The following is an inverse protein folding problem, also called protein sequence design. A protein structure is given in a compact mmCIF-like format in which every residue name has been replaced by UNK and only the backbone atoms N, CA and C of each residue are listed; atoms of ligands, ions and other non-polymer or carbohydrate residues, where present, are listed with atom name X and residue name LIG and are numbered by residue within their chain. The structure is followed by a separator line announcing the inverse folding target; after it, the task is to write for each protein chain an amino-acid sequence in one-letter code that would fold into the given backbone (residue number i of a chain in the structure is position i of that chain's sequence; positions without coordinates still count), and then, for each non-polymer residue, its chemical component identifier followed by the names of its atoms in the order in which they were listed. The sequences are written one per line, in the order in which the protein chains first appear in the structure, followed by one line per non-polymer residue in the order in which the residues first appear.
data_IF_767845174642
#
_entry.id   IF_767845174642
#
_cell.length_a   1.000
_cell.length_b   1.000
_cell.length_c   1.000
_cell.angle_alpha   90.00
_cell.angle_beta   90.00
_cell.angle_gamma   90.00
#
_symmetry.space_group_name_H-M   'P 1'
#
loop_
_entity.id
_entity.type
_entity.pdbx_description
1 polymer ?
#
# COMPACT_ATOMS: atom_id res chain seq x y z
N UNK A 1 14.91 14.45 24.23
CA UNK A 1 14.15 15.48 23.23
C UNK A 1 14.47 15.04 21.78
N UNK A 2 15.80 14.32 21.37
CA UNK A 2 15.79 13.74 19.73
C UNK A 2 15.28 12.66 19.35
N UNK A 3 15.46 11.87 20.54
CA UNK A 3 14.91 10.45 20.50
C UNK A 3 13.05 9.96 20.57
N UNK A 4 12.34 11.34 21.01
CA UNK A 4 11.22 11.14 21.19
C UNK A 4 10.35 11.47 19.87
N UNK A 5 11.15 12.52 19.03
CA UNK A 5 11.08 13.48 17.81
C UNK A 5 10.87 12.47 16.64
N UNK A 6 11.98 11.57 16.77
CA UNK A 6 12.11 10.60 16.17
C UNK A 6 11.43 9.58 15.93
N UNK A 7 10.76 9.02 16.76
CA UNK A 7 10.22 8.21 17.67
C UNK A 7 8.25 8.97 16.95
N UNK A 8 8.22 9.78 17.37
CA UNK A 8 6.72 10.89 17.02
C UNK A 8 7.07 10.78 15.35
N UNK A 9 7.78 11.19 14.62
CA UNK A 9 7.96 10.94 13.40
C UNK A 9 7.80 9.87 12.74
N UNK A 10 8.51 9.07 13.41
CA UNK A 10 8.47 7.30 12.81
C UNK A 10 6.98 6.98 12.98
N UNK A 11 6.26 7.25 13.96
CA UNK A 11 4.50 6.83 13.69
C UNK A 11 3.86 7.35 12.78
N UNK A 12 3.86 9.27 12.84
CA UNK A 12 3.32 9.97 12.19
C UNK A 12 3.71 9.30 10.48
N UNK A 13 4.58 9.27 10.23
CA UNK A 13 5.22 8.88 8.95
C UNK A 13 4.78 7.37 8.59
N UNK A 14 4.27 6.71 9.24
CA UNK A 14 3.89 5.38 9.20
C UNK A 14 2.11 5.44 8.88
N UNK A 15 1.49 5.99 9.60
CA UNK A 15 -0.06 6.23 9.33
C UNK A 15 -0.37 6.69 8.20
N UNK A 16 0.56 8.20 8.12
CA UNK A 16 -0.08 8.67 6.79
C UNK A 16 0.46 8.23 5.54
N UNK A 17 1.35 7.75 5.73
CA UNK A 17 1.78 6.40 4.10
C UNK A 17 0.66 5.56 4.21
N UNK A 18 0.42 4.91 4.90
CA UNK A 18 -0.86 3.43 4.88
C UNK A 18 -2.10 4.78 4.33
N UNK A 19 -2.43 5.94 4.72
CA UNK A 19 -3.41 6.79 4.19
C UNK A 19 -3.26 6.79 2.56
N UNK A 20 -1.77 7.15 2.21
CA UNK A 20 -1.32 7.30 1.15
C UNK A 20 -1.47 6.41 0.10
N UNK A 21 -0.99 5.26 0.50
CA UNK A 21 -1.11 3.68 0.02
C UNK A 21 -2.18 3.41 -0.45
N UNK A 22 -3.27 2.98 0.70
CA UNK A 22 -4.96 3.17 0.28
C UNK A 22 -5.63 4.03 -1.00
N UNK A 23 -5.20 5.74 -1.00
CA UNK A 23 -5.71 5.97 -1.96
C UNK A 23 -4.79 5.66 -3.60
N UNK A 24 -3.49 5.59 -3.51
CA UNK A 24 -2.88 5.22 -4.76
C UNK A 24 -3.98 3.88 -5.15
N UNK A 25 -3.91 2.54 -4.07
CA UNK A 25 -3.89 1.51 -4.48
C UNK A 25 -5.50 1.40 -4.65
N UNK A 26 -6.51 2.80 -4.38
CA UNK A 26 -8.22 2.74 -4.44
C UNK A 26 -8.21 2.72 -5.80
N UNK A 27 -7.31 4.01 -5.88
CA UNK A 27 -7.14 4.77 -7.54
C UNK A 27 -6.96 3.87 -8.52
N UNK A 28 -5.50 2.75 -8.39
CA UNK A 28 -5.42 2.14 -9.22
C UNK A 28 -6.31 0.86 -9.56
N UNK A 29 -7.20 0.41 -8.61
CA UNK A 29 -8.08 -0.71 -8.74
C UNK A 29 -8.90 -0.08 -9.50
N UNK A 30 -9.53 1.25 -9.68
CA UNK A 30 -10.83 2.03 -9.89
C UNK A 30 -10.35 2.32 -11.31
N UNK A 31 -9.33 3.03 -11.89
CA UNK A 31 -8.80 2.93 -13.04
C UNK A 31 -8.88 2.13 -14.12
N UNK A 32 -8.24 0.64 -13.86
CA UNK A 32 -8.15 -0.51 -14.21
C UNK A 32 -9.58 -1.25 -14.89
N UNK A 33 -10.51 -0.78 -14.57
CA UNK A 33 -12.17 -0.80 -14.32
C UNK A 33 -12.55 -0.53 -16.05
N UNK A 34 -11.84 0.85 -16.54
CA UNK A 34 -12.09 1.36 -17.77
C UNK A 34 -13.75 1.65 -17.97
N UNK A 35 -14.20 2.12 -16.60
CA UNK A 35 -15.33 2.74 -16.57
C UNK A 35 -15.03 4.73 -15.63
N UNK A 36 -15.52 5.38 -16.38
CA UNK A 36 -15.50 7.22 -15.71
C UNK A 36 -15.61 6.54 -14.33
N UNK A 37 -14.41 7.20 -13.54
CA UNK A 37 -14.52 6.85 -11.77
C UNK A 37 -15.19 8.63 -11.86
N UNK A 38 -16.56 8.54 -11.28
CA UNK A 38 -17.35 10.00 -11.04
C UNK A 38 -17.30 10.97 -12.60
N UNK A 39 -17.23 12.18 -11.92
CA UNK A 39 -17.63 12.92 -13.05
C UNK A 39 -15.96 13.66 -13.39
N UNK A 40 -14.97 13.03 -12.31
CA UNK A 40 -13.17 13.48 -12.81
C UNK A 40 -12.73 12.75 -13.99
N UNK A 41 -12.10 13.47 -15.05
CA UNK A 41 -11.60 13.60 -15.87
C UNK A 41 -10.67 11.85 -15.33
N UNK A 42 -9.94 10.84 -16.61
CA UNK A 42 -9.24 9.77 -16.27
C UNK A 42 -7.66 10.56 -15.90
N UNK A 43 -6.87 11.47 -16.67
CA UNK A 43 -6.32 12.12 -16.12
C UNK A 43 -5.51 13.16 -14.97
N UNK A 44 -6.89 13.05 -14.10
CA UNK A 44 -6.77 13.75 -12.91
C UNK A 44 -6.89 12.51 -12.16
N UNK A 45 -7.64 11.40 -12.37
CA UNK A 45 -7.41 10.25 -11.08
C UNK A 45 -5.94 9.97 -11.41
N UNK A 46 -5.35 9.88 -13.01
CA UNK A 46 -3.98 9.33 -12.98
C UNK A 46 -2.62 10.21 -12.03
N UNK A 47 -3.14 11.69 -12.10
CA UNK A 47 -2.59 12.37 -11.52
C UNK A 47 -2.21 12.34 -10.02
N UNK A 48 -3.62 12.36 -8.93
CA UNK A 48 -3.63 11.88 -8.10
C UNK A 48 -3.09 10.51 -7.63
N UNK A 49 -3.35 9.29 -8.39
CA UNK A 49 -2.79 8.25 -7.92
C UNK A 49 -1.28 8.20 -7.65
N UNK A 50 -0.49 9.26 -9.35
CA UNK A 50 0.88 9.18 -9.29
C UNK A 50 1.47 9.62 -8.01
N UNK A 51 0.94 10.91 -7.75
CA UNK A 51 1.22 11.79 -6.60
C UNK A 51 1.43 10.64 -5.08
N UNK A 52 0.34 10.63 -4.67
CA UNK A 52 -0.36 9.38 -3.99
C UNK A 52 0.68 8.58 -3.67
N UNK A 53 0.98 7.84 -5.21
CA UNK A 53 2.13 6.55 -4.82
C UNK A 53 3.48 6.97 -4.63
N UNK A 54 3.70 7.95 -4.77
CA UNK A 54 5.26 8.76 -4.88
C UNK A 54 5.52 9.46 -2.99
N UNK A 55 4.37 9.56 -2.90
CA UNK A 55 4.26 10.75 -1.54
C UNK A 55 4.12 9.89 -0.78
N UNK A 56 3.39 8.37 -0.73
CA UNK A 56 3.53 7.31 0.33
C UNK A 56 5.06 6.18 0.26
N UNK A 57 5.46 6.24 -1.06
CA UNK A 57 6.95 5.34 -1.38
C UNK A 57 7.89 6.65 0.13
N UNK A 58 7.98 8.04 -0.15
CA UNK A 58 8.75 9.09 -0.02
C UNK A 58 8.28 8.87 2.21
N UNK A 59 6.95 9.13 2.31
CA UNK A 59 6.79 8.42 3.56
C UNK A 59 7.44 7.41 4.15
N UNK A 60 7.02 5.88 3.65
CA UNK A 60 7.67 4.70 4.12
C UNK A 60 9.21 4.72 4.28
N UNK A 61 10.07 5.39 3.07
CA UNK A 61 11.40 5.61 2.83
C UNK A 61 11.66 6.09 4.12
N UNK A 62 11.24 7.45 4.33
CA UNK A 62 11.40 8.39 5.82
C UNK A 62 10.91 7.93 7.08
N UNK A 63 9.44 6.80 7.12
CA UNK A 63 9.69 5.88 8.19
C UNK A 63 10.44 4.82 8.53
N UNK A 64 11.19 4.32 7.61
CA UNK A 64 12.22 3.35 7.61
C UNK A 64 13.30 3.85 8.31
N UNK A 65 13.70 5.22 7.54
CA UNK A 65 15.04 5.77 7.77
C UNK A 65 14.73 6.42 9.54
N UNK A 66 13.64 7.09 9.67
CA UNK A 66 13.66 7.46 11.19
C UNK A 66 13.60 6.02 12.14
N UNK A 67 13.20 5.17 11.92
CA UNK A 67 13.29 4.12 12.74
C UNK A 67 14.67 3.25 12.56
N UNK A 68 15.41 2.94 11.91
CA UNK A 68 16.84 3.05 11.54
C UNK A 68 17.85 3.76 12.87
N UNK A 69 17.77 5.14 12.72
CA UNK A 69 18.03 6.51 13.49
C UNK A 69 17.37 5.92 15.03
N UNK A 70 16.32 5.36 15.23
CA UNK A 70 15.80 5.27 16.17
C UNK A 70 16.57 3.97 17.39
N UNK A 71 17.06 4.79 18.87
CA UNK A 71 17.56 3.75 19.07
C UNK A 71 17.09 2.74 20.06
N UNK A 72 15.57 2.86 20.17
CA UNK A 72 14.81 2.15 21.03
C UNK A 72 14.23 0.97 20.33
N UNK A 73 14.35 1.06 18.58
CA UNK A 73 13.89 0.17 17.68
C UNK A 73 14.77 -0.94 17.57
N UNK A 74 16.22 -1.32 18.73
CA UNK A 74 16.88 -2.19 18.48
C UNK A 74 16.88 -3.62 17.29
N UNK A 75 17.14 -2.36 15.94
CA UNK A 75 17.21 -3.17 14.76
C UNK A 75 18.83 -3.06 14.47
N UNK A 76 18.98 -4.45 13.55
CA UNK A 76 20.04 -4.81 13.21
C UNK A 76 20.10 -4.60 11.70
N UNK A 77 21.37 -4.10 10.93
CA UNK A 77 21.10 -3.79 9.38
C UNK A 77 20.79 -5.17 8.91
N UNK A 78 20.66 -6.30 9.03
CA UNK A 78 20.32 -7.24 8.48
C UNK A 78 18.69 -7.79 8.31
N UNK A 79 17.44 -6.87 9.71
CA UNK A 79 16.50 -7.09 9.98
C UNK A 79 15.88 -6.27 8.82
N UNK A 80 16.56 -5.47 8.35
CA UNK A 80 16.10 -4.35 6.81
C UNK A 80 15.81 -5.10 5.66
N UNK A 81 16.85 -6.00 5.95
CA UNK A 81 17.25 -7.01 4.27
C UNK A 81 16.43 -8.63 4.42
N UNK A 82 15.91 -9.02 5.58
CA UNK A 82 15.10 -10.15 5.77
C UNK A 82 14.10 -10.41 6.30
N UNK A 83 13.50 -10.31 6.33
CA UNK A 83 11.81 -10.35 7.08
C UNK A 83 11.73 -11.54 7.78
N UNK A 84 11.42 -11.60 8.95
CA UNK A 84 11.12 -12.25 9.97
C UNK A 84 12.37 -12.36 11.18
N UNK A 85 13.58 -12.22 10.49
CA UNK A 85 14.65 -12.19 11.41
C UNK A 85 14.58 -11.37 12.97
N UNK A 86 14.57 -10.23 13.07
CA UNK A 86 13.96 -9.37 14.17
C UNK A 86 13.60 -10.16 15.32
N UNK A 87 14.70 -9.54 16.15
CA UNK A 87 14.34 -9.82 17.46
C UNK A 87 12.65 -9.81 18.77
N UNK A 88 12.29 -8.73 18.58
CA UNK A 88 11.05 -8.08 18.87
C UNK A 88 9.75 -8.23 17.40
N UNK A 89 8.91 -8.85 18.33
CA UNK A 89 7.95 -9.42 17.58
C UNK A 89 7.92 -9.66 15.86
N UNK A 90 8.32 -10.66 15.32
CA UNK A 90 9.40 -11.07 14.23
C UNK A 90 8.46 -10.93 13.46
N UNK A 91 7.13 -11.35 13.40
CA UNK A 91 5.94 -11.65 12.22
C UNK A 91 5.71 -10.21 11.98
N UNK A 92 5.60 -8.97 13.01
CA UNK A 92 4.97 -7.73 12.49
C UNK A 92 6.42 -6.97 12.14
N UNK A 93 7.25 -7.43 12.19
CA UNK A 93 8.17 -6.24 11.97
C UNK A 93 9.03 -7.01 10.74
N UNK A 94 8.88 -8.49 10.19
CA UNK A 94 8.55 -9.00 9.14
C UNK A 94 7.92 -8.64 7.60
N UNK A 95 6.72 -8.29 8.20
CA UNK A 95 5.47 -7.69 7.14
C UNK A 95 6.09 -6.33 6.83
N UNK A 96 6.75 -5.42 8.02
CA UNK A 96 7.28 -4.54 7.30
C UNK A 96 8.38 -4.49 6.51
N UNK A 97 9.61 -5.47 6.59
CA UNK A 97 10.61 -5.49 5.85
C UNK A 97 10.19 -6.01 4.80
N UNK A 98 9.15 -6.97 4.60
CA UNK A 98 8.56 -7.85 3.46
C UNK A 98 7.31 -6.43 2.13
N UNK A 99 6.80 -5.66 3.51
CA UNK A 99 6.34 -4.49 2.37
C UNK A 99 7.10 -3.59 1.49
N UNK A 100 8.26 -3.09 3.04
CA UNK A 100 9.10 -2.72 2.31
C UNK A 100 10.03 -2.99 0.89
N UNK A 101 10.23 -4.01 0.75
CA UNK A 101 11.34 -5.28 0.05
C UNK A 101 10.55 -4.89 -1.53
N UNK A 102 9.18 -4.89 -1.30
CA UNK A 102 8.01 -5.24 -2.62
C UNK A 102 8.01 -4.01 -2.80
N UNK A 103 7.55 -2.68 -2.14
CA UNK A 103 7.67 -1.57 -2.85
C UNK A 103 8.94 -1.06 -3.42
N UNK A 104 10.58 -1.61 -3.09
CA UNK A 104 11.70 -1.24 -4.11
C UNK A 104 11.39 -1.73 -5.08
N UNK A 105 11.12 -3.28 -4.75
CA UNK A 105 10.90 -4.11 -6.60
C UNK A 105 10.16 -3.25 -7.54
N UNK A 106 8.72 -2.50 -6.63
CA UNK A 106 7.63 -2.04 -7.83
C UNK A 106 8.40 -0.74 -7.98
N UNK A 107 8.73 0.33 -7.22
CA UNK A 107 9.70 1.41 -7.83
C UNK A 107 10.86 1.06 -8.83
N UNK A 108 11.88 0.45 -8.60
CA UNK A 108 13.17 -0.07 -10.01
C UNK A 108 12.04 -0.39 -10.95
N UNK A 109 11.70 -1.52 -10.99
CA UNK A 109 10.37 -2.29 -12.14
C UNK A 109 9.50 -0.90 -12.56
N UNK A 110 9.09 -0.10 -12.23
CA UNK A 110 8.67 1.06 -12.67
C UNK A 110 9.27 1.98 -13.05
N UNK A 111 10.98 2.61 -12.86
CA UNK A 111 11.56 3.19 -13.27
C UNK A 111 12.30 2.52 -14.70
N UNK A 112 12.39 1.27 -14.93
CA UNK A 112 13.05 0.59 -15.42
C UNK A 112 11.93 -0.19 -16.82
N UNK A 113 10.92 0.42 -16.69
CA UNK A 113 9.65 0.05 -17.25
C UNK A 113 10.17 0.01 -19.09
N UNK A 114 11.17 0.83 -19.19
CA UNK A 114 11.25 0.77 -20.56
C UNK A 114 11.91 -0.21 -21.35
N UNK A 115 12.85 -0.79 -20.12
CA UNK A 115 13.86 -1.68 -20.64
C UNK A 115 13.20 -2.78 -20.53
N UNK A 116 12.36 -3.07 -19.62
CA UNK A 116 11.50 -5.03 -18.77
C UNK A 116 10.80 -5.20 -19.74
N UNK A 117 10.33 -4.27 -20.54
CA UNK A 117 8.67 -4.34 -21.23
C UNK A 117 7.81 -4.48 -20.48
N UNK A 118 6.27 -4.36 -21.15
CA UNK A 118 5.09 -4.08 -20.32
C UNK A 118 5.31 -5.07 -19.77
N UNK A 119 4.41 -6.53 -19.85
CA UNK A 119 4.62 -7.66 -19.36
C UNK A 119 5.29 -7.93 -18.10
N UNK A 120 6.36 -7.79 -17.74
CA UNK A 120 6.92 -8.04 -16.77
C UNK A 120 6.55 -7.05 -15.99
N UNK A 121 6.78 -5.84 -16.13
CA UNK A 121 6.31 -4.61 -15.69
C UNK A 121 5.13 -4.50 -14.92
N UNK A 122 3.95 -4.97 -15.75
CA UNK A 122 2.12 -5.46 -15.65
C UNK A 122 2.27 -6.79 -14.51
N UNK A 123 3.13 -7.56 -14.44
CA UNK A 123 3.36 -8.39 -13.34
C UNK A 123 3.78 -7.75 -12.03
N UNK A 124 4.47 -7.46 -11.88
CA UNK A 124 5.36 -6.75 -10.78
C UNK A 124 4.49 -5.96 -10.23
N UNK A 125 4.04 -5.30 -10.97
CA UNK A 125 3.19 -3.98 -10.66
C UNK A 125 1.33 -4.67 -9.87
N UNK A 126 1.49 -5.69 -10.18
CA UNK A 126 0.46 -6.23 -9.62
C UNK A 126 0.66 -6.47 -8.13
N UNK A 127 1.91 -6.84 -7.63
CA UNK A 127 2.45 -6.95 -6.51
C UNK A 127 1.85 -5.95 -5.31
N UNK A 128 2.03 -4.65 -5.85
CA UNK A 128 1.20 -3.62 -4.76
C UNK A 128 -0.41 -3.97 -4.51
N UNK A 129 -0.82 -4.88 -5.18
CA UNK A 129 -2.28 -5.51 -4.23
C UNK A 129 -2.24 -6.03 -2.96
N UNK A 130 -0.38 -6.69 -2.87
CA UNK A 130 0.05 -7.69 -1.95
C UNK A 130 0.11 -6.62 -1.05
N UNK A 131 1.30 -5.79 -1.19
CA UNK A 131 1.85 -4.66 -0.36
C UNK A 131 1.29 -3.99 0.29
N UNK A 132 -0.07 -3.18 -0.04
CA UNK A 132 -1.24 -2.83 0.81
C UNK A 132 -1.95 -3.53 1.96
N UNK A 133 -2.53 -5.32 1.93
CA UNK A 133 -2.30 -5.68 2.99
C UNK A 133 -1.66 -5.75 4.14
N UNK A 134 -0.02 -6.22 3.03
CA UNK A 134 0.63 -6.63 4.21
C UNK A 134 1.35 -5.38 5.02
N UNK A 135 1.29 -3.59 4.39
CA UNK A 135 1.47 -2.80 5.44
C UNK A 135 0.62 -2.47 6.21
N UNK A 136 -0.89 -2.84 5.94
CA UNK A 136 -2.03 -2.27 6.87
C UNK A 136 -1.69 -3.41 8.41
N UNK A 137 -1.36 -4.65 8.05
CA UNK A 137 -1.35 -6.19 8.73
C UNK A 137 -0.29 -5.58 9.78
N UNK A 138 1.02 -4.98 9.31
CA UNK A 138 2.12 -4.90 9.90
C UNK A 138 1.45 -3.22 10.70
N UNK A 139 1.22 -2.76 10.21
CA UNK A 139 0.50 -1.30 11.01
C UNK A 139 -0.62 -1.72 12.55
N UNK A 140 -0.82 -3.19 12.34
CA UNK A 140 -2.59 -2.86 13.68
C UNK A 140 -1.63 -4.00 14.36
N UNK A 141 -0.24 -5.39 13.84
CA UNK A 141 0.16 -5.79 14.69
C UNK A 141 1.59 -5.13 15.36
N UNK A 142 2.06 -4.33 14.79
CA UNK A 142 3.26 -3.38 15.58
C UNK A 142 2.98 -2.04 15.85
N UNK A 143 2.06 -1.05 15.36
CA UNK A 143 1.71 0.15 15.61
C UNK A 143 1.59 0.06 17.48
N UNK A 144 2.04 1.66 17.38
CA UNK A 144 1.55 1.44 19.40
C UNK A 144 0.14 2.14 19.92
N UNK A 145 -0.36 2.30 18.54
CA UNK A 145 -1.70 2.61 19.01
C UNK A 145 -2.91 2.10 18.38
N UNK A 146 -2.48 0.87 18.23
CA UNK A 146 -3.98 -0.24 17.69
C UNK A 146 -4.65 -0.47 18.95
N UNK A 147 -4.40 0.18 20.35
CA UNK A 147 -5.47 0.07 21.43
C UNK A 147 -6.01 1.37 21.46
N UNK A 148 -6.14 2.23 20.38
CA UNK A 148 -6.70 3.37 20.22
C UNK A 148 -7.87 3.42 19.52
N UNK A 149 -9.14 3.39 19.86
CA UNK A 149 -10.42 4.02 19.30
C UNK A 149 -10.10 4.74 17.59
N UNK A 150 -9.60 5.78 17.72
CA UNK A 150 -8.74 6.31 16.92
C UNK A 150 -8.38 5.74 15.73
N UNK A 151 -7.06 4.98 16.22
CA UNK A 151 -6.17 4.55 14.92
C UNK A 151 -7.12 3.14 14.60
N UNK A 152 -7.91 2.31 15.17
CA UNK A 152 -8.51 1.60 14.53
C UNK A 152 -10.01 2.00 13.75
N UNK A 153 -10.54 3.06 13.82
CA UNK A 153 -11.29 3.80 12.86
C UNK A 153 -10.66 4.32 11.67
N UNK A 154 -9.51 4.64 11.84
CA UNK A 154 -8.85 5.29 10.66
C UNK A 154 -8.10 3.94 9.51
N UNK A 155 -7.50 2.36 10.22
CA UNK A 155 -7.33 1.43 9.68
C UNK A 155 -8.97 1.15 9.37
N UNK A 156 -10.01 0.71 10.17
CA UNK A 156 -10.97 0.19 9.46
C UNK A 156 -11.71 1.55 7.86
N UNK A 157 -11.40 2.24 8.17
CA UNK A 157 -11.68 3.17 6.64
C UNK A 157 -10.94 3.08 6.05
N UNK A 158 -9.92 3.03 5.78
CA UNK A 158 -8.42 2.88 5.21
C UNK A 158 -9.11 1.13 3.99
N UNK A 159 -9.65 -0.10 5.16
CA UNK A 159 -9.56 -1.36 4.74
C UNK A 159 -11.43 -0.96 3.84
N UNK A 160 -12.53 -0.53 4.52
CA UNK A 160 -13.57 0.08 4.02
C UNK A 160 -13.52 0.85 2.17
N UNK A 161 -12.70 1.78 2.23
CA UNK A 161 -12.46 2.33 0.74
C UNK A 161 -12.18 0.96 0.07
N UNK A 162 -10.88 0.25 -0.06
CA UNK A 162 -10.03 -0.74 -0.69
C UNK A 162 -11.23 -1.78 -0.85
N UNK A 163 -12.44 -1.91 -0.07
CA UNK A 163 -13.60 -3.09 -0.15
C UNK A 163 -14.19 -2.80 -1.01
N UNK A 164 -15.20 -1.40 -0.67
CA UNK A 164 -16.24 -0.67 -1.42
C UNK A 164 -15.63 -0.83 -2.92
N UNK A 165 -14.37 -0.46 -3.39
CA UNK A 165 -13.91 -0.24 -4.79
C UNK A 165 -13.24 -1.40 -5.26
N UNK A 166 -12.95 -2.50 -4.48
CA UNK A 166 -12.67 -3.73 -5.02
C UNK A 166 -14.14 -4.54 -5.59
N UNK A 167 -14.88 -4.55 -4.24
CA UNK A 167 -17.10 -4.99 -4.62
C UNK A 167 -17.21 -4.45 -5.66
N UNK A 168 -16.71 -3.32 -6.06
CA UNK A 168 -17.50 -2.53 -7.32
C UNK A 168 -16.92 -2.62 -8.24
N UNK A 169 -15.77 -3.08 -8.49
CA UNK A 169 -15.08 -3.60 -9.61
C UNK A 169 -15.32 -4.71 -10.31
N UNK A 170 -15.80 -5.41 -8.86
CA UNK A 170 -15.71 -7.39 -8.98
C UNK A 170 -17.72 -6.99 -9.40
N UNK A 171 -18.55 -6.34 -9.00
CA UNK A 171 -19.71 -6.55 -9.84
C UNK A 171 -19.83 -6.16 -10.83
N UNK A 172 -19.44 -5.50 -11.16
CA UNK A 172 -19.18 -4.54 -12.70
C UNK A 172 -19.32 -5.86 -13.68
N UNK A 173 -18.04 -7.17 -13.33
CA UNK A 173 -17.94 -7.83 -14.16
C UNK A 173 -19.22 -9.41 -14.77
N UNK A 174 -20.40 -8.90 -14.34
CA UNK A 174 -21.77 -9.32 -13.70
C UNK A 174 -22.54 -9.62 -15.09
N UNK A 175 -22.15 -8.71 -16.15
CA UNK A 175 -23.86 -8.19 -17.15
C UNK A 175 -22.72 -8.88 -18.35
N UNK A 176 -22.28 -9.58 -19.06
CA UNK A 176 -22.59 -9.70 -20.37
C UNK A 176 -22.56 -10.71 -21.25
N UNK A 177 -22.88 -12.06 -19.80
CA UNK A 177 -22.67 -13.56 -20.94
C UNK A 177 -24.21 -13.99 -20.10
N UNK A 178 -25.48 -13.25 -19.79
CA UNK A 178 -26.80 -13.80 -19.55
C UNK A 178 -27.46 -13.17 -20.66
N UNK A 179 -27.50 -12.24 -21.32
CA UNK A 179 -28.58 -11.94 -22.20
C UNK A 179 -27.85 -12.01 -23.78
N UNK A 180 -26.85 -12.46 -23.76
CA UNK A 180 -26.31 -13.21 -25.10
C UNK A 180 -26.73 -14.59 -25.53
N UNK A 181 -27.10 -15.57 -24.62
CA UNK A 181 -27.65 -16.51 -24.21
C UNK A 181 -29.16 -16.62 -24.82
N UNK A 182 -30.05 -16.27 -24.20
CA UNK A 182 -31.34 -16.03 -24.02
C UNK A 182 -32.02 -15.21 -25.63
N UNK A 183 -31.60 -14.52 -26.24
CA UNK A 183 -31.85 -13.86 -27.45
C UNK A 183 -31.79 -14.90 -28.84
N UNK A 184 -31.48 -15.92 -28.33
CA UNK A 184 -31.30 -17.02 -29.68
C UNK A 184 -31.79 -18.61 -29.34
N UNK A 185 -32.66 -18.64 -28.71
CA UNK A 185 -33.60 -19.77 -28.68
C UNK A 185 -34.85 -19.30 -29.29
#
# INVERSE_FOLDING_TARGET
MTSEALWALGRGTGITALGFLTVSVALGIATRSGRPLFVLPRFAVADVHRFAALAGTLLVTLHMGLLFFDPYAQLRLVDFVVPFLGAYRPLWQGLGTLAFDVLVVVIVTSLLRQRIGLRIFRVVHWATYALWPIALGHALGNGTDTDRAWFLAFAGCCALIVAVVLVWRLRANYTEYADAQAGRS
#
